data_IF_231800873691
#
_entry.id   IF_231800873691
#
_cell.length_a   1.000
_cell.length_b   1.000
_cell.length_c   1.000
_cell.angle_alpha   90.00
_cell.angle_beta   90.00
_cell.angle_gamma   90.00
#
_symmetry.space_group_name_H-M   'P 1'
#
loop_
_entity.id
_entity.type
_entity.pdbx_description
1 polymer ?
#
# COMPACT_ATOMS: atom_id res chain seq x y z
N UNK A 1 -7.22 20.70 4.96
CA UNK A 1 -8.13 19.77 4.89
C UNK A 1 -7.33 18.86 5.73
N UNK A 2 -8.36 18.03 6.65
CA UNK A 2 -8.14 16.96 7.59
C UNK A 2 -8.19 15.67 6.75
N UNK A 3 -7.92 14.68 7.61
CA UNK A 3 -8.15 13.03 6.79
C UNK A 3 -8.96 12.72 7.00
N UNK A 4 -10.08 13.37 7.63
CA UNK A 4 -11.42 13.14 7.34
C UNK A 4 -12.13 13.54 6.14
N UNK A 5 -11.88 15.02 5.76
CA UNK A 5 -12.07 15.50 4.60
C UNK A 5 -11.38 15.14 3.19
N UNK A 6 -10.46 14.62 3.10
CA UNK A 6 -9.47 13.69 2.66
C UNK A 6 -10.54 12.67 1.89
N UNK A 7 -10.72 11.89 3.21
CA UNK A 7 -11.95 10.30 2.73
C UNK A 7 -12.88 10.71 2.09
N UNK A 8 -13.44 11.67 2.67
CA UNK A 8 -14.97 11.92 1.91
C UNK A 8 -14.76 13.00 0.55
N UNK A 9 -13.96 13.16 -0.08
CA UNK A 9 -13.97 13.96 -1.05
C UNK A 9 -13.26 13.31 -2.09
N UNK A 10 -12.05 12.72 -1.45
CA UNK A 10 -11.27 12.09 -2.78
C UNK A 10 -12.07 10.99 -3.63
N UNK A 11 -11.71 10.77 -5.09
CA UNK A 11 -11.90 9.56 -5.72
C UNK A 11 -11.07 8.72 -5.74
N UNK A 12 -9.69 9.02 -5.54
CA UNK A 12 -9.19 7.51 -5.63
C UNK A 12 -8.32 8.60 -4.10
N UNK A 13 -7.92 7.70 -3.16
CA UNK A 13 -7.11 6.98 -1.81
C UNK A 13 -6.13 6.45 -2.07
N UNK A 14 -4.42 7.29 -2.62
CA UNK A 14 -3.49 6.07 -2.49
C UNK A 14 -3.03 6.91 -1.54
N UNK A 15 -2.11 5.23 -0.92
CA UNK A 15 -1.50 5.38 0.42
C UNK A 15 0.20 5.34 -0.10
N UNK A 16 0.68 6.11 1.12
CA UNK A 16 2.08 6.53 0.88
C UNK A 16 3.14 6.28 2.35
N UNK A 17 2.21 5.97 3.57
CA UNK A 17 2.54 6.00 4.80
C UNK A 17 3.69 5.00 5.27
N UNK A 18 4.52 5.14 6.12
CA UNK A 18 5.00 3.83 6.76
C UNK A 18 3.94 3.05 7.29
N UNK A 19 4.49 1.82 7.63
CA UNK A 19 3.87 1.57 8.92
C UNK A 19 4.33 1.99 10.48
N UNK A 20 3.54 2.69 11.38
CA UNK A 20 3.75 2.47 12.61
C UNK A 20 2.48 2.14 13.41
N UNK A 21 2.43 2.20 14.77
CA UNK A 21 1.74 2.30 15.55
C UNK A 21 0.61 3.17 15.32
N UNK A 22 0.81 4.17 15.12
CA UNK A 22 -0.17 4.92 14.67
C UNK A 22 -1.19 4.94 13.16
N UNK A 23 -0.04 3.77 12.16
CA UNK A 23 -0.97 4.09 10.87
C UNK A 23 -1.00 2.61 10.43
N UNK A 24 -1.14 1.47 11.28
CA UNK A 24 -1.61 0.29 11.52
C UNK A 24 -3.12 0.23 10.95
N UNK A 25 -3.72 -0.54 10.66
CA UNK A 25 -4.96 -0.84 10.27
C UNK A 25 -5.28 1.31 10.03
N UNK A 26 -4.97 1.95 9.82
CA UNK A 26 -5.50 3.35 9.60
C UNK A 26 -6.73 3.62 8.70
N UNK A 27 -6.56 2.73 7.44
CA UNK A 27 -7.50 2.46 6.78
C UNK A 27 -8.55 1.48 7.29
N UNK A 28 -9.76 1.61 7.59
CA UNK A 28 -10.28 0.25 8.34
C UNK A 28 -12.19 0.83 7.87
N UNK A 29 -13.10 0.13 8.76
CA UNK A 29 -14.58 0.53 8.20
C UNK A 29 -14.68 2.00 8.28
N UNK A 30 -14.23 2.72 9.21
CA UNK A 30 -14.91 3.83 9.45
C UNK A 30 -14.32 4.79 8.04
N UNK A 31 -13.28 4.53 7.88
CA UNK A 31 -12.64 5.12 6.66
C UNK A 31 -13.65 4.80 5.59
N UNK A 32 -13.81 3.42 5.33
CA UNK A 32 -14.56 3.16 3.81
C UNK A 32 -16.07 3.53 3.83
N UNK A 33 -16.88 3.75 5.40
CA UNK A 33 -17.87 4.44 5.56
C UNK A 33 -18.21 5.91 4.67
N UNK A 34 -16.54 6.66 5.18
CA UNK A 34 -16.65 7.91 4.60
C UNK A 34 -16.27 8.05 3.67
N UNK A 35 -15.97 7.25 2.72
CA UNK A 35 -15.32 6.88 1.28
C UNK A 35 -16.50 7.43 0.53
N UNK A 36 -16.30 7.68 -0.79
CA UNK A 36 -17.59 7.84 -1.86
C UNK A 36 -18.03 6.42 -2.34
N UNK A 37 -19.04 5.68 -2.69
CA UNK A 37 -18.86 4.33 -3.54
C UNK A 37 -18.24 4.46 -5.07
N UNK A 38 -18.04 5.45 -5.38
CA UNK A 38 -17.16 5.80 -6.25
C UNK A 38 -15.81 5.36 -6.49
N UNK A 39 -15.44 5.47 -4.77
CA UNK A 39 -14.03 5.93 -4.70
C UNK A 39 -13.25 4.55 -5.20
N UNK A 40 -12.00 4.60 -5.10
CA UNK A 40 -11.09 3.45 -5.75
C UNK A 40 -9.95 3.87 -4.74
N UNK A 41 -9.23 2.86 -3.51
CA UNK A 41 -8.22 2.77 -2.64
C UNK A 41 -7.11 2.19 -3.85
N UNK A 42 -6.02 2.81 -3.19
CA UNK A 42 -4.40 2.15 -3.84
C UNK A 42 -3.54 2.10 -2.86
N UNK A 43 -3.17 0.68 -3.06
CA UNK A 43 -2.18 0.35 -1.45
C UNK A 43 -0.89 0.15 -2.29
N UNK A 44 0.52 0.90 -2.38
CA UNK A 44 1.99 0.12 -2.94
C UNK A 44 2.25 0.37 -1.71
N UNK A 45 2.08 0.89 -0.57
CA UNK A 45 3.00 1.03 0.52
C UNK A 45 3.16 -0.38 1.80
N UNK A 46 2.20 -0.42 2.18
CA UNK A 46 2.46 -1.56 3.28
C UNK A 46 0.90 -2.40 3.23
N UNK A 47 0.66 -3.56 3.55
CA UNK A 47 -0.34 -4.32 4.04
C UNK A 47 -1.04 -3.95 5.24
N UNK A 48 0.00 -3.90 5.98
CA UNK A 48 -0.75 -3.71 7.30
C UNK A 48 -1.30 -2.23 7.38
N UNK A 49 -1.33 -1.45 6.49
CA UNK A 49 -1.69 -0.11 6.84
C UNK A 49 -3.54 -0.48 6.86
N UNK A 50 -3.83 -1.04 5.60
CA UNK A 50 -5.43 -1.30 5.63
C UNK A 50 -6.03 -2.46 6.70
N UNK A 51 -7.04 -2.21 7.02
CA UNK A 51 -7.48 -3.67 8.01
C UNK A 51 -8.18 -4.58 6.62
N UNK A 52 -7.97 -5.46 6.04
CA UNK A 52 -7.66 -6.31 5.19
C UNK A 52 -8.95 -6.67 5.15
N UNK A 53 -10.15 -7.14 6.12
CA UNK A 53 -11.23 -7.55 6.58
C UNK A 53 -12.31 -6.59 5.57
N UNK A 54 -11.77 -5.49 6.64
CA UNK A 54 -12.88 -4.58 5.94
C UNK A 54 -12.49 -3.91 5.19
N UNK A 55 -11.73 -3.90 3.92
CA UNK A 55 -11.56 -3.83 2.66
C UNK A 55 -12.52 -5.06 1.80
N UNK A 56 -12.08 -6.19 2.15
CA UNK A 56 -13.19 -6.97 1.45
C UNK A 56 -14.79 -6.97 1.73
N UNK A 57 -15.41 -6.26 2.78
CA UNK A 57 -16.36 -6.13 3.08
C UNK A 57 -17.02 -4.67 2.40
N UNK A 58 -16.18 -3.80 2.42
CA UNK A 58 -16.37 -2.56 1.56
C UNK A 58 -16.14 -3.05 0.38
N UNK A 59 -16.01 -3.87 0.00
CA UNK A 59 -15.69 -4.11 -1.70
C UNK A 59 -17.18 -5.34 -2.00
N UNK A 60 -17.39 -6.39 -0.84
CA UNK A 60 -18.70 -6.71 -1.54
C UNK A 60 -20.21 -6.09 -1.08
N UNK A 61 -19.90 -5.27 -0.31
CA UNK A 61 -21.01 -4.44 0.15
C UNK A 61 -21.11 -3.35 -0.79
N UNK A 62 -20.31 -3.26 -1.66
CA UNK A 62 -20.27 -2.24 -3.11
C UNK A 62 -20.13 -0.64 -2.38
N UNK A 63 -19.48 -0.54 -0.96
CA UNK A 63 -19.13 0.78 -0.23
C UNK A 63 -17.89 1.13 -0.79
N UNK A 64 -17.13 1.04 -1.54
CA UNK A 64 -16.23 1.54 -2.68
C UNK A 64 -16.10 0.72 -3.97
N UNK A 65 -15.95 1.47 -5.23
CA UNK A 65 -15.89 1.08 -6.17
C UNK A 65 -14.57 -0.23 -6.45
N UNK A 66 -13.35 0.15 -5.69
CA UNK A 66 -12.53 -1.14 -5.93
C UNK A 66 -11.20 -0.87 -5.17
N UNK A 67 -10.16 -1.66 -5.29
CA UNK A 67 -9.16 -2.13 -4.82
C UNK A 67 -7.64 -1.91 -5.75
N UNK A 68 -6.84 -1.25 -5.85
CA UNK A 68 -5.31 -2.10 -6.27
C UNK A 68 -4.63 -2.19 -4.77
N UNK A 69 -3.78 -3.34 -4.65
CA UNK A 69 -2.98 -3.71 -3.59
C UNK A 69 -1.86 -4.11 -4.05
N UNK A 70 -0.07 -3.70 -4.12
CA UNK A 70 0.71 -4.16 -4.76
C UNK A 70 1.09 -4.63 -3.17
N UNK A 71 0.75 -4.93 -1.82
CA UNK A 71 1.02 -5.22 -0.73
C UNK A 71 -0.31 -5.73 0.09
N UNK A 72 -0.13 -7.08 0.65
CA UNK A 72 -0.86 -7.60 1.09
C UNK A 72 -0.38 -8.04 3.08
N UNK A 73 -0.96 -8.06 3.76
CA UNK A 73 -0.60 -8.83 5.33
C UNK A 73 -1.54 -10.41 5.36
N UNK A 74 -0.92 -11.40 5.79
CA UNK A 74 0.62 -11.14 5.96
C UNK A 74 1.04 -11.26 4.95
N UNK A 75 2.90 -11.51 4.75
CA UNK A 75 3.35 -12.44 3.39
C UNK A 75 4.12 -13.00 4.28
N UNK A 76 4.50 -14.06 3.73
CA UNK A 76 3.59 -14.38 2.26
C UNK A 76 1.72 -14.60 2.65
N UNK A 77 1.48 -14.26 1.29
CA UNK A 77 -0.26 -14.21 1.71
C UNK A 77 -0.75 -15.83 1.87
N UNK A 78 -1.89 -15.98 2.88
CA UNK A 78 -2.29 -17.43 2.71
C UNK A 78 -3.11 -17.31 1.98
N UNK A 79 -3.41 -18.41 1.30
CA UNK A 79 -4.85 -18.71 0.13
C UNK A 79 -5.85 -18.87 0.79
N UNK A 80 -6.42 -18.06 2.02
CA UNK A 80 -7.45 -18.20 2.74
C UNK A 80 -7.55 -17.04 2.97
N UNK A 81 -6.65 -16.04 2.51
CA UNK A 81 -6.45 -14.29 2.73
C UNK A 81 -8.00 -14.03 2.33
N UNK A 82 -8.70 -12.59 3.12
CA UNK A 82 -10.27 -12.57 2.54
C UNK A 82 -10.38 -11.54 0.84
N UNK A 83 -8.90 -11.08 0.83
CA UNK A 83 -9.03 -10.29 -0.63
C UNK A 83 -8.81 -11.79 -1.80
N UNK A 84 -8.15 -12.53 -1.59
CA UNK A 84 -8.42 -13.80 -3.02
C UNK A 84 -9.76 -14.72 -2.96
N UNK A 85 -10.21 -14.57 -1.55
CA UNK A 85 -11.90 -15.31 -1.51
C UNK A 85 -13.00 -14.57 -2.30
N UNK A 86 -12.55 -13.06 -2.86
CA UNK A 86 -14.31 -12.32 -2.95
C UNK A 86 -14.67 -13.27 -4.34
N UNK A 87 -16.05 -13.25 -3.78
CA UNK A 87 -16.96 -13.80 -5.00
C UNK A 87 -16.30 -13.26 -6.30
N UNK A 88 -16.43 -14.50 -7.41
CA UNK A 88 -16.33 -14.23 -8.72
C UNK A 88 -16.59 -13.13 -9.43
N UNK A 89 -17.53 -12.89 -9.35
CA UNK A 89 -18.52 -11.51 -9.84
C UNK A 89 -18.44 -9.79 -9.44
N UNK A 90 -17.26 -10.29 -8.26
CA UNK A 90 -16.54 -9.23 -7.59
C UNK A 90 -15.02 -9.01 -7.47
N UNK A 91 -14.35 -10.03 -8.42
CA UNK A 91 -12.96 -10.60 -8.67
C UNK A 91 -12.58 -8.92 -9.46
N UNK A 92 -13.07 -8.39 -10.61
CA UNK A 92 -12.88 -7.35 -11.33
C UNK A 92 -12.53 -5.97 -10.62
N UNK A 93 -13.29 -5.92 -9.08
CA UNK A 93 -12.87 -4.75 -8.33
C UNK A 93 -11.60 -4.71 -7.86
N UNK A 94 -10.82 -5.32 -7.56
CA UNK A 94 -9.69 -5.64 -6.84
C UNK A 94 -8.86 -6.36 -7.70
N UNK A 95 -7.43 -5.36 -8.28
CA UNK A 95 -6.72 -5.79 -8.40
C UNK A 95 -5.45 -5.77 -7.83
N UNK A 96 -4.55 -6.90 -7.54
CA UNK A 96 -3.74 -7.46 -6.70
C UNK A 96 -2.07 -8.16 -7.57
N UNK A 97 -1.11 -7.20 -7.04
CA UNK A 97 0.48 -7.49 -7.31
C UNK A 97 1.02 -8.03 -6.51
N UNK A 98 2.01 -8.80 -6.83
CA UNK A 98 2.73 -9.72 -5.40
C UNK A 98 3.92 -8.80 -5.23
N UNK A 99 4.10 -7.54 -4.69
CA UNK A 99 5.04 -6.72 -3.89
C UNK A 99 6.06 -6.46 -4.93
N UNK A 100 5.73 -5.94 -6.25
CA UNK A 100 6.69 -5.70 -6.73
C UNK A 100 6.72 -4.39 -7.72
N UNK A 101 5.88 -3.22 -6.97
CA UNK A 101 6.21 -1.78 -7.57
C UNK A 101 7.43 -1.25 -7.36
N UNK A 102 7.93 -1.89 -6.46
CA UNK A 102 9.85 -1.44 -6.47
C UNK A 102 10.80 -2.00 -7.02
N UNK A 103 10.22 -3.22 -7.85
CA UNK A 103 11.00 -4.22 -8.64
C UNK A 103 11.19 -3.78 -10.22
N UNK A 104 11.72 -2.62 -10.78
CA UNK A 104 12.30 -1.88 -12.45
C UNK A 104 13.79 -1.78 -12.17
N UNK A 105 13.98 -2.05 -13.40
CA UNK A 105 14.97 -2.13 -14.16
C UNK A 105 15.97 -1.37 -13.66
N UNK A 106 15.17 0.19 -13.28
CA UNK A 106 15.70 1.77 -13.11
C UNK A 106 16.04 1.66 -11.77
N UNK A 107 15.15 1.00 -11.08
CA UNK A 107 15.08 1.43 -9.18
C UNK A 107 16.14 0.38 -8.71
N UNK A 108 16.70 -1.10 -8.99
CA UNK A 108 17.54 -1.64 -8.97
C UNK A 108 18.96 -0.95 -9.39
N UNK A 109 19.23 -0.64 -10.50
CA UNK A 109 20.35 0.24 -11.34
C UNK A 109 20.72 1.21 -10.36
N UNK A 110 19.84 2.31 -10.14
CA UNK A 110 20.36 3.46 -8.84
C UNK A 110 20.59 2.62 -7.64
N UNK A 111 19.80 1.64 -6.92
CA UNK A 111 19.86 1.53 -6.32
C UNK A 111 21.76 0.66 -5.86
N UNK A 112 21.84 0.26 -6.81
CA UNK A 112 23.21 -0.22 -6.58
C UNK A 112 23.89 0.66 -6.49
N UNK A 113 23.95 1.41 -7.60
CA UNK A 113 24.66 2.86 -7.95
C UNK A 113 25.12 3.28 -6.68
N UNK A 114 23.70 3.88 -5.88
CA UNK A 114 23.90 4.28 -4.55
C UNK A 114 24.52 3.44 -3.65
N UNK A 115 24.59 2.43 -3.56
CA UNK A 115 25.39 1.18 -2.44
C UNK A 115 26.70 1.19 -2.84
N UNK A 116 27.17 1.34 -4.45
CA UNK A 116 28.59 1.30 -4.27
C UNK A 116 29.26 2.76 -4.31
N UNK A 117 28.47 3.52 -4.44
CA UNK A 117 28.90 5.06 -4.46
C UNK A 117 29.14 5.35 -3.13
N UNK A 118 28.30 4.45 -1.54
CA UNK A 118 28.67 4.76 -0.24
C UNK A 118 29.65 4.16 0.42
N UNK A 119 30.00 2.99 -0.71
CA UNK A 119 30.60 1.78 -0.30
C UNK A 119 31.80 2.62 -0.44
N UNK A 120 31.96 3.11 -1.52
CA UNK A 120 33.27 3.99 -1.88
C UNK A 120 33.80 5.67 -1.52
N UNK A 121 32.46 6.03 -0.96
CA UNK A 121 32.82 7.17 -0.10
C UNK A 121 33.31 6.47 1.58
N UNK A 122 32.79 5.27 2.10
CA UNK A 122 33.39 5.16 3.62
C UNK A 122 34.54 4.60 3.29
N UNK A 123 35.08 3.70 2.37
CA UNK A 123 36.33 3.41 1.97
C UNK A 123 37.64 4.22 1.97
N UNK A 124 37.07 5.67 1.40
CA UNK A 124 38.07 6.70 1.29
C UNK A 124 37.76 7.59 2.34
N UNK A 125 37.18 7.66 3.44
CA UNK A 125 37.19 8.15 4.78
C UNK A 125 36.60 9.59 4.44
N UNK A 126 34.96 9.50 3.61
CA UNK A 126 34.46 10.44 2.99
C UNK A 126 32.81 9.68 3.50
N UNK A 127 32.14 10.85 4.32
CA UNK A 127 30.58 10.78 4.74
C UNK A 127 30.17 10.09 3.44
N UNK A 128 29.26 9.01 3.40
CA UNK A 128 28.00 8.51 2.68
C UNK A 128 26.84 9.50 2.74
N UNK A 129 26.13 9.15 1.30
CA UNK A 129 24.72 10.00 1.24
C UNK A 129 23.97 9.15 1.93
N UNK A 130 22.66 9.99 2.33
CA UNK A 130 21.26 9.73 2.71
C UNK A 130 21.82 8.57 4.11
N UNK A 131 22.37 9.59 4.99
CA UNK A 131 22.62 8.67 6.53
C UNK A 131 21.38 8.78 7.33
N UNK A 132 20.99 7.86 7.84
CA UNK A 132 19.61 8.23 8.86
C UNK A 132 20.43 8.09 10.08
N UNK A 133 19.76 9.34 10.85
CA UNK A 133 20.60 9.28 12.32
C UNK A 133 19.19 9.16 13.34
#
# INVERSE_FOLDING_TARGET
MSLQELYRFCDILSIHVPVTAETKNMVDKHVFECMKSTAILINTARGEIVNQQDLYNAIVSGQIAGAGMDTLFPEPVPFDHPLLQLPEHLQYKVTLSPHIGGTTYGVFRHMYRTIWSNISAVCHGKKPNHIVV
#
